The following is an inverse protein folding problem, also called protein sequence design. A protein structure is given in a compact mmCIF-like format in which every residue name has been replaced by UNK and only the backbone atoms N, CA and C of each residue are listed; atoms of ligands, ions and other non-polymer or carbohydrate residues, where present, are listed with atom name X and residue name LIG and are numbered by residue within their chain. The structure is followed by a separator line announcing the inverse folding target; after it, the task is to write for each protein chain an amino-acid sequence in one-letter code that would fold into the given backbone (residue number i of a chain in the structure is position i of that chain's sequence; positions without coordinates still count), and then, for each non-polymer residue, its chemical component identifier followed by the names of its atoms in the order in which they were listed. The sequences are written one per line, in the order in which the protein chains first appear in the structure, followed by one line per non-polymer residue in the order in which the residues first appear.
data_IF_127284956835
#
_entry.id   IF_127284956835
#
_cell.length_a   1.000
_cell.length_b   1.000
_cell.length_c   1.000
_cell.angle_alpha   90.00
_cell.angle_beta   90.00
_cell.angle_gamma   90.00
#
_symmetry.space_group_name_H-M   'P 1'
#
loop_
_entity.id
_entity.type
_entity.pdbx_description
1 polymer ?
#
# COMPACT_ATOMS: atom_id res chain seq x y z
N UNK A 1 18.46 -11.54 16.30
CA UNK A 1 17.79 -10.80 15.00
C UNK A 1 17.30 -9.10 15.90
N UNK A 2 18.22 -8.71 15.45
CA UNK A 2 17.69 -6.63 15.76
C UNK A 2 16.90 -6.53 15.09
N UNK A 3 15.65 -5.72 15.50
CA UNK A 3 14.53 -5.27 14.87
C UNK A 3 15.39 -3.89 13.98
N UNK A 4 14.25 -3.33 13.36
CA UNK A 4 14.93 -2.20 12.39
C UNK A 4 14.55 -1.15 13.49
N UNK A 5 13.97 -0.75 14.74
CA UNK A 5 13.96 -0.13 15.57
C UNK A 5 14.96 -0.33 16.61
N UNK A 6 15.33 -1.18 16.73
CA UNK A 6 16.26 -0.86 17.91
C UNK A 6 17.82 -0.65 17.14
N UNK A 7 18.29 -1.15 15.79
CA UNK A 7 19.20 -0.45 15.23
C UNK A 7 18.82 0.91 15.27
N UNK A 8 17.55 1.95 14.82
CA UNK A 8 17.38 3.00 14.89
C UNK A 8 17.71 3.65 16.49
N UNK A 9 17.27 3.17 17.26
CA UNK A 9 17.49 3.38 18.78
C UNK A 9 19.18 3.54 18.83
N UNK A 10 19.99 2.12 18.62
CA UNK A 10 21.11 2.33 18.78
C UNK A 10 21.94 3.90 17.73
N UNK A 11 21.35 4.08 16.83
CA UNK A 11 22.00 5.00 16.33
C UNK A 11 21.65 6.00 16.92
N UNK A 12 20.69 6.26 16.98
CA UNK A 12 20.20 7.64 17.81
C UNK A 12 21.15 8.07 18.97
N UNK A 13 21.40 7.14 19.87
CA UNK A 13 22.38 7.28 20.99
C UNK A 13 23.53 7.18 21.27
N UNK A 14 24.04 6.89 19.51
CA UNK A 14 25.56 7.00 19.08
C UNK A 14 25.83 8.39 18.29
N UNK A 15 24.27 8.90 17.84
CA UNK A 15 24.62 10.71 17.42
C UNK A 15 25.89 11.27 17.94
N UNK A 16 26.58 11.78 17.03
CA UNK A 16 27.30 12.91 17.52
C UNK A 16 26.86 14.13 18.29
N UNK A 17 27.43 15.09 19.62
CA UNK A 17 26.66 16.32 19.29
C UNK A 17 26.48 17.02 18.63
N UNK A 18 27.50 17.04 17.34
CA UNK A 18 27.69 18.00 15.90
C UNK A 18 26.62 17.65 14.75
N UNK A 19 25.75 17.20 15.31
CA UNK A 19 24.44 16.61 14.38
C UNK A 19 23.60 17.90 13.56
N UNK A 20 23.17 19.11 14.81
CA UNK A 20 22.80 20.06 14.15
C UNK A 20 21.04 20.13 14.59
N UNK A 21 20.92 18.82 15.24
CA UNK A 21 19.68 18.57 15.76
C UNK A 21 19.23 19.09 17.00
N UNK A 22 18.56 19.75 17.62
CA UNK A 22 18.35 20.30 19.40
C UNK A 22 18.10 19.23 19.95
N UNK A 23 18.46 19.31 21.20
CA UNK A 23 18.75 18.20 22.28
C UNK A 23 17.24 17.92 22.49
N UNK A 24 15.92 18.66 22.70
CA UNK A 24 14.93 18.49 22.21
C UNK A 24 14.30 17.27 21.50
N UNK A 25 14.61 17.79 20.39
CA UNK A 25 14.12 16.91 18.97
C UNK A 25 14.41 15.24 19.19
N UNK A 26 15.96 15.14 19.68
CA UNK A 26 16.70 13.61 19.76
C UNK A 26 16.00 13.05 20.56
N UNK A 27 15.44 14.11 22.19
CA UNK A 27 14.78 13.09 23.35
C UNK A 27 13.41 12.87 22.54
N UNK A 28 12.27 13.79 21.98
CA UNK A 28 11.58 13.60 21.46
C UNK A 28 11.25 12.55 20.11
N UNK A 29 12.44 12.71 19.37
CA UNK A 29 12.44 11.32 18.39
C UNK A 29 12.68 9.72 19.04
N UNK A 30 13.87 10.19 20.14
CA UNK A 30 13.87 8.75 21.10
C UNK A 30 12.76 7.96 21.63
N UNK A 31 11.64 8.93 22.22
CA UNK A 31 10.55 8.32 22.95
C UNK A 31 9.60 8.36 22.42
N UNK A 32 9.40 9.09 20.96
CA UNK A 32 8.28 8.20 20.12
C UNK A 32 8.87 6.79 19.50
N UNK A 33 10.43 6.48 18.99
CA UNK A 33 10.52 5.16 18.81
C UNK A 33 10.46 4.34 20.05
N UNK A 34 10.38 4.59 21.23
CA UNK A 34 10.15 3.71 21.97
C UNK A 34 9.25 3.36 22.60
N UNK A 35 8.23 4.00 21.75
CA UNK A 35 6.48 3.67 21.92
C UNK A 35 5.86 2.47 21.86
N UNK A 36 5.51 1.39 22.73
CA UNK A 36 5.40 0.13 22.25
C UNK A 36 4.42 0.25 20.84
N UNK A 37 3.22 1.19 20.33
CA UNK A 37 3.12 1.21 19.86
C UNK A 37 3.99 1.34 18.23
N UNK A 38 4.45 1.89 18.21
CA UNK A 38 5.22 2.35 17.05
C UNK A 38 6.34 1.12 16.99
N UNK A 39 7.01 0.58 17.81
CA UNK A 39 7.40 -0.65 17.79
C UNK A 39 6.86 -1.61 17.15
N UNK A 40 5.17 -1.95 17.47
CA UNK A 40 4.67 -2.54 17.36
C UNK A 40 4.10 -2.65 15.55
N UNK A 41 4.15 -1.16 15.21
CA UNK A 41 3.93 -0.77 13.65
C UNK A 41 4.87 -1.54 12.82
N UNK A 42 6.25 -0.89 13.29
CA UNK A 42 7.49 -1.35 12.47
C UNK A 42 7.25 -2.87 12.21
N UNK A 43 7.42 -3.77 13.64
CA UNK A 43 7.48 -5.24 13.07
C UNK A 43 6.28 -5.60 12.40
N UNK A 44 5.01 -5.32 12.35
CA UNK A 44 4.10 -5.37 11.57
C UNK A 44 4.34 -4.98 9.73
N UNK A 45 5.33 -3.79 9.74
CA UNK A 45 6.16 -3.29 8.25
C UNK A 45 6.82 -3.86 8.03
N UNK A 46 8.01 -4.75 8.84
CA UNK A 46 9.03 -5.77 8.20
C UNK A 46 7.93 -7.19 8.25
N UNK A 47 7.21 -7.68 9.00
CA UNK A 47 6.42 -8.75 8.33
C UNK A 47 6.00 -8.68 6.99
N UNK A 48 5.56 -7.34 6.43
CA UNK A 48 5.15 -7.36 5.15
C UNK A 48 5.74 -6.91 4.64
N UNK A 49 6.80 -6.62 4.48
CA UNK A 49 8.07 -5.85 3.52
C UNK A 49 8.88 -7.14 2.79
N UNK A 50 8.47 -8.48 3.80
CA UNK A 50 9.47 -9.79 4.03
C UNK A 50 9.35 -10.07 1.55
N UNK A 51 8.31 -9.77 1.28
CA UNK A 51 7.60 -10.42 0.47
C UNK A 51 7.65 -8.84 -0.59
N UNK A 52 8.93 -8.68 -1.25
CA UNK A 52 8.67 -7.56 -2.19
C UNK A 52 8.16 -7.92 -3.92
N UNK A 53 6.58 -8.02 -3.92
CA UNK A 53 6.06 -8.41 -5.01
C UNK A 53 6.41 -6.79 -6.00
N UNK A 54 7.39 -7.00 -7.48
CA UNK A 54 7.34 -5.64 -8.10
C UNK A 54 5.85 -6.26 -9.01
N UNK A 55 5.08 -4.65 -9.21
CA UNK A 55 3.94 -4.81 -10.37
C UNK A 55 4.55 -4.88 -11.86
N UNK A 56 3.89 -5.63 -12.46
CA UNK A 56 4.82 -5.70 -14.02
C UNK A 56 4.67 -4.02 -14.45
N UNK A 57 3.44 -3.75 -14.43
CA UNK A 57 2.77 -2.26 -14.81
C UNK A 57 1.93 -2.17 -13.77
N UNK A 58 1.18 -0.73 -14.45
CA UNK A 58 0.20 -0.07 -12.88
C UNK A 58 -1.50 0.26 -13.61
N UNK A 59 -0.92 0.10 -14.83
CA UNK A 59 -2.47 0.52 -15.81
C UNK A 59 -3.05 -0.59 -16.51
N UNK A 60 -3.29 -2.06 -15.62
CA UNK A 60 -4.01 -2.94 -16.38
C UNK A 60 -5.30 -2.58 -16.60
N UNK A 61 -6.28 -2.07 -16.04
CA UNK A 61 -7.19 -1.48 -16.43
C UNK A 61 -7.79 -0.56 -17.85
N UNK A 62 -6.81 -0.18 -17.94
CA UNK A 62 -6.41 0.46 -20.02
C UNK A 62 -6.47 -0.57 -20.29
N UNK A 63 -5.37 -1.70 -20.24
CA UNK A 63 -5.27 -2.45 -21.20
C UNK A 63 -6.31 -3.51 -21.21
N UNK A 64 -6.80 -3.34 -20.08
CA UNK A 64 -7.73 -4.45 -20.58
C UNK A 64 -9.61 -4.10 -21.50
N UNK A 65 -9.67 -2.48 -21.28
CA UNK A 65 -9.97 -1.82 -22.22
C UNK A 65 -9.83 -1.89 -23.61
N UNK A 66 -8.47 -1.86 -23.92
CA UNK A 66 -7.79 -1.95 -25.31
C UNK A 66 -8.34 -3.64 -25.50
N UNK A 67 -7.52 -4.66 -25.09
CA UNK A 67 -7.50 -6.09 -24.97
C UNK A 67 -9.51 -6.35 -25.90
N UNK A 68 -10.31 -5.63 -25.01
CA UNK A 68 -12.19 -5.83 -25.06
C UNK A 68 -12.06 -5.31 -26.39
N UNK A 69 -11.82 -3.97 -26.41
CA UNK A 69 -11.91 -3.41 -28.25
C UNK A 69 -11.28 -4.48 -29.24
N UNK A 70 -10.40 -4.56 -28.89
CA UNK A 70 -9.77 -5.86 -30.15
C UNK A 70 -10.69 -7.18 -30.22
N UNK A 71 -10.93 -7.69 -29.30
CA UNK A 71 -11.22 -9.04 -29.31
C UNK A 71 -12.99 -9.19 -29.47
N UNK A 72 -13.31 -8.27 -29.42
CA UNK A 72 -14.81 -8.02 -29.83
C UNK A 72 -15.15 -7.94 -31.64
N UNK A 73 -14.32 -7.98 -31.71
CA UNK A 73 -14.44 -8.21 -33.16
C UNK A 73 -14.00 -9.71 -33.99
N UNK A 74 -13.59 -10.40 -32.99
CA UNK A 74 -13.36 -11.92 -32.91
C UNK A 74 -14.49 -12.76 -32.01
N UNK A 75 -15.60 -12.23 -31.43
CA UNK A 75 -16.55 -12.79 -30.86
C UNK A 75 -17.67 -13.20 -31.38
N UNK A 76 -17.74 -12.85 -32.49
CA UNK A 76 -18.55 -13.78 -33.87
C UNK A 76 -18.12 -15.21 -34.41
N UNK A 77 -16.59 -15.92 -34.19
CA UNK A 77 -16.24 -16.57 -34.41
C UNK A 77 -15.48 -17.63 -33.77
N UNK A 78 -14.92 -17.12 -32.08
CA UNK A 78 -14.42 -17.35 -31.35
C UNK A 78 -14.65 -17.79 -29.96
N UNK A 79 -15.33 -18.92 -29.86
CA UNK A 79 -15.71 -18.85 -28.24
C UNK A 79 -15.06 -18.47 -27.02
N UNK A 80 -13.53 -18.55 -27.07
CA UNK A 80 -12.61 -18.42 -26.08
C UNK A 80 -12.43 -16.98 -26.19
N UNK A 81 -12.51 -16.36 -27.38
CA UNK A 81 -12.59 -14.72 -27.47
C UNK A 81 -13.80 -14.38 -26.28
N UNK A 82 -15.44 -14.95 -26.98
CA UNK A 82 -16.61 -14.61 -25.84
C UNK A 82 -16.36 -14.88 -24.76
N UNK A 83 -15.77 -16.03 -24.23
CA UNK A 83 -15.29 -16.43 -22.87
C UNK A 83 -14.59 -15.29 -22.08
N UNK A 84 -13.22 -15.19 -22.78
CA UNK A 84 -12.02 -14.20 -22.34
C UNK A 84 -13.02 -12.82 -21.63
N UNK A 85 -13.96 -12.28 -22.96
CA UNK A 85 -14.32 -11.07 -22.64
C UNK A 85 -15.29 -11.27 -21.74
N UNK A 86 -15.87 -12.10 -21.37
CA UNK A 86 -16.75 -12.00 -20.13
C UNK A 86 -15.81 -12.16 -19.08
N UNK A 87 -15.15 -13.45 -18.53
CA UNK A 87 -14.34 -13.06 -17.77
C UNK A 87 -13.83 -11.40 -17.38
N UNK A 88 -12.67 -10.49 -18.23
CA UNK A 88 -12.80 -9.46 -18.10
C UNK A 88 -13.62 -8.53 -17.42
N UNK A 89 -14.84 -8.56 -17.90
CA UNK A 89 -16.19 -8.22 -17.57
C UNK A 89 -16.47 -8.04 -16.45
N UNK A 90 -15.95 -8.78 -15.42
CA UNK A 90 -16.54 -9.80 -14.31
C UNK A 90 -16.17 -9.02 -12.92
N UNK A 91 -17.39 -8.06 -12.09
CA UNK A 91 -17.11 -7.34 -11.20
C UNK A 91 -15.97 -7.82 -10.37
N UNK A 92 -15.58 -8.67 -9.98
CA UNK A 92 -14.67 -9.67 -8.90
C UNK A 92 -13.36 -9.03 -9.90
N UNK A 93 -13.27 -9.55 -11.21
CA UNK A 93 -11.74 -9.28 -12.03
C UNK A 93 -11.37 -7.86 -11.84
N UNK A 94 -12.68 -6.66 -12.49
CA UNK A 94 -12.68 -5.90 -12.63
C UNK A 94 -12.32 -4.99 -10.87
N UNK A 95 -12.75 -5.36 -10.22
CA UNK A 95 -12.18 -4.97 -8.91
C UNK A 95 -10.76 -5.48 -8.62
N UNK A 96 -10.55 -6.75 -8.82
CA UNK A 96 -8.71 -7.06 -8.51
C UNK A 96 -7.69 -6.42 -9.31
N UNK A 97 -8.56 -6.02 -10.78
CA UNK A 97 -7.36 -5.29 -11.70
C UNK A 97 -7.06 -3.65 -11.19
N UNK A 98 -8.52 -3.30 -10.81
CA UNK A 98 -8.22 -1.84 -10.01
C UNK A 98 -7.70 -1.48 -8.72
N UNK A 99 -7.25 -2.71 -7.65
CA UNK A 99 -7.00 -2.95 -6.69
C UNK A 99 -5.38 -2.99 -6.78
N UNK A 100 -5.09 -3.65 -7.65
CA UNK A 100 -3.47 -4.06 -8.63
C UNK A 100 -2.94 -2.93 -8.63
N UNK A 101 -3.79 -2.17 -9.86
CA UNK A 101 -3.39 -1.24 -10.35
C UNK A 101 -3.42 0.57 -9.12
N UNK A 102 -4.54 -0.07 -7.87
CA UNK A 102 -3.98 1.44 -6.93
C UNK A 102 -2.54 0.78 -6.01
N UNK A 103 -2.53 -0.42 -5.95
CA UNK A 103 -0.80 -0.67 -5.39
C UNK A 103 0.19 -0.77 -6.01
N UNK A 104 -0.18 -0.68 -7.24
CA UNK A 104 1.11 -1.19 -8.36
C UNK A 104 1.72 0.75 -8.19
N UNK A 105 0.82 2.00 -8.31
CA UNK A 105 0.85 3.26 -8.52
C UNK A 105 0.93 3.96 -7.49
N UNK A 106 1.18 2.64 -6.39
CA UNK A 106 1.60 3.53 -4.87
C UNK A 106 0.81 4.64 -4.45
N UNK A 107 -0.60 4.31 -4.97
CA UNK A 107 -1.70 5.26 -4.26
C UNK A 107 -2.47 5.06 -3.72
N UNK A 108 -1.60 4.93 -2.18
CA UNK A 108 -2.49 4.46 -0.62
C UNK A 108 -3.08 6.00 -0.01
N UNK A 109 -4.03 6.34 -1.06
CA UNK A 109 -5.27 7.13 -0.20
C UNK A 109 -5.71 6.36 0.93
N UNK A 110 -5.59 7.38 1.85
CA UNK A 110 -6.03 6.96 3.63
C UNK A 110 -7.83 7.29 3.39
N UNK A 111 -8.67 6.36 3.91
CA UNK A 111 -9.82 6.07 3.73
C UNK A 111 -10.24 7.47 4.42
N UNK A 112 -11.37 8.04 3.83
CA UNK A 112 -11.76 9.60 4.57
C UNK A 112 -12.39 9.08 6.29
N UNK A 113 -11.78 9.86 6.96
CA UNK A 113 -11.89 10.11 8.28
C UNK A 113 -13.38 10.00 8.59
N UNK A 114 -13.96 9.04 9.23
CA UNK A 114 -14.83 8.03 9.67
C UNK A 114 -15.74 9.52 10.53
N UNK A 115 -17.00 9.51 9.93
CA UNK A 115 -17.66 10.65 10.57
C UNK A 115 -18.18 10.21 12.27
N UNK A 116 -17.81 11.25 13.28
CA UNK A 116 -17.96 10.53 14.28
C UNK A 116 -19.51 10.84 14.64
N UNK A 117 -20.08 9.50 14.98
CA UNK A 117 -21.87 9.76 15.13
C UNK A 117 -21.68 11.17 16.25
N UNK A 118 -22.58 12.36 15.91
CA UNK A 118 -22.61 13.03 16.77
C UNK A 118 -23.36 12.64 17.89
N UNK A 119 -23.50 12.57 19.49
CA UNK A 119 -24.35 12.07 20.14
C UNK A 119 -24.89 13.37 20.67
N UNK A 120 -26.11 13.06 19.87
CA UNK A 120 -27.05 13.99 20.67
C UNK A 120 -26.90 13.83 21.96
N UNK A 121 -26.97 14.49 23.09
CA UNK A 121 -27.11 14.19 23.97
C UNK A 121 -28.63 15.41 24.17
N UNK A 122 -29.59 14.31 25.33
CA UNK A 122 -30.72 14.77 25.66
C UNK A 122 -30.61 14.61 26.71
#
# INVERSE_FOLDING_TARGET
MTTVMQQVLDNLGALPSSTGAEDIDLIFLRGVMESPIVQSLAKAHERLGEVVLEAVQDNNMELVSEILGEINGLSRRDDSAVELSRILQEPHFQSLLEAHDMVASKSYEAPPPARRPIRTQR
#
